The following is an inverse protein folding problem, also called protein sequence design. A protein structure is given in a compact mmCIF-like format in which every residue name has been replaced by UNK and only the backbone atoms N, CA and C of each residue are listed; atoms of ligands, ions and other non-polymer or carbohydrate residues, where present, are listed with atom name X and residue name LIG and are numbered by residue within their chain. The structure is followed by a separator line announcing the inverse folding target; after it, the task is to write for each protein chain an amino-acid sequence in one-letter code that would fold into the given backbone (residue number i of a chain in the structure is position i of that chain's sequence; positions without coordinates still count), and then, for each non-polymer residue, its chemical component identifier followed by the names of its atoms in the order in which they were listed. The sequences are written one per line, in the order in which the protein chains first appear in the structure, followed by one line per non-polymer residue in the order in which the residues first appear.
data_IF_322101386393
#
_entry.id   IF_322101386393
#
_cell.length_a   1.000
_cell.length_b   1.000
_cell.length_c   1.000
_cell.angle_alpha   90.00
_cell.angle_beta   90.00
_cell.angle_gamma   90.00
#
_symmetry.space_group_name_H-M   'P 1'
#
loop_
_entity.id
_entity.type
_entity.pdbx_description
1 polymer ?
#
# COMPACT_ATOMS: atom_id res chain seq x y z
N UNK A 1 8.82 21.56 4.04
CA UNK A 1 10.44 21.78 4.24
C UNK A 1 10.89 20.98 4.01
N UNK A 2 10.96 19.81 4.74
CA UNK A 2 11.79 18.80 4.97
C UNK A 2 11.68 17.47 3.32
N UNK A 3 10.42 17.42 3.48
CA UNK A 3 10.40 16.87 2.11
C UNK A 3 10.34 17.43 0.93
N UNK A 4 10.52 18.45 0.82
CA UNK A 4 10.96 19.40 -0.46
C UNK A 4 12.78 18.93 -0.55
N UNK A 5 12.91 19.70 0.28
CA UNK A 5 14.37 19.24 0.23
C UNK A 5 14.92 17.78 0.01
N UNK A 6 14.20 17.12 0.43
CA UNK A 6 14.39 15.49 -0.17
C UNK A 6 13.93 15.53 -1.15
N UNK A 7 13.15 15.82 -1.78
CA UNK A 7 12.78 15.62 -3.63
C UNK A 7 13.50 16.67 -4.15
N UNK A 8 14.16 17.73 -3.04
CA UNK A 8 15.22 18.33 -4.48
C UNK A 8 16.53 17.72 -4.57
N UNK A 9 16.87 17.08 -3.16
CA UNK A 9 18.11 16.21 -3.19
C UNK A 9 18.47 15.14 -4.05
N UNK A 10 17.04 14.17 -3.85
CA UNK A 10 16.80 13.32 -4.32
C UNK A 10 16.46 12.81 -6.26
N UNK A 11 15.89 14.33 -6.16
CA UNK A 11 15.01 13.98 -7.60
C UNK A 11 13.61 13.23 -7.76
N UNK A 12 13.06 12.72 -6.45
CA UNK A 12 12.00 12.28 -6.53
C UNK A 12 10.79 13.11 -6.32
N UNK A 13 9.52 12.82 -6.37
CA UNK A 13 8.46 13.46 -6.37
C UNK A 13 7.34 12.89 -5.90
N UNK A 14 6.55 13.27 -5.24
CA UNK A 14 5.45 12.44 -4.62
C UNK A 14 4.45 12.23 -5.83
N UNK A 15 3.59 11.38 -6.26
CA UNK A 15 2.81 11.21 -6.78
C UNK A 15 1.26 11.70 -6.16
N UNK A 16 0.39 12.91 -6.28
CA UNK A 16 -0.54 12.67 -5.40
C UNK A 16 -1.86 12.24 -5.75
N UNK A 17 -1.89 11.77 -7.08
CA UNK A 17 -2.87 10.56 -7.75
C UNK A 17 -2.89 9.52 -7.56
N UNK A 18 -1.78 9.13 -6.63
CA UNK A 18 -1.49 7.51 -5.85
C UNK A 18 -1.60 7.42 -4.35
N UNK A 19 -0.95 8.82 -3.96
CA UNK A 19 -0.66 8.82 -1.98
C UNK A 19 -2.23 9.28 -1.95
N UNK A 20 -2.70 9.01 -0.89
CA UNK A 20 -3.81 8.94 0.24
C UNK A 20 -3.25 9.09 1.68
N UNK A 21 -3.82 9.66 1.95
CA UNK A 21 -3.41 10.41 3.69
C UNK A 21 -4.61 8.97 4.34
N UNK A 22 -4.92 8.16 5.77
CA UNK A 22 -5.63 7.04 6.43
C UNK A 22 -4.69 7.74 7.76
N UNK A 23 -6.23 7.91 8.24
CA UNK A 23 -5.91 8.16 9.81
C UNK A 23 -7.06 7.25 10.47
N UNK A 24 -6.01 7.20 12.11
CA UNK A 24 -6.73 6.15 13.16
C UNK A 24 -6.47 6.88 14.17
N UNK A 25 -7.74 6.91 15.03
CA UNK A 25 -7.35 7.57 16.10
C UNK A 25 -7.42 9.28 16.75
N UNK A 26 -7.29 10.17 15.42
CA UNK A 26 -6.85 11.44 15.36
C UNK A 26 -8.46 12.36 15.06
N UNK A 27 -8.45 13.16 15.55
CA UNK A 27 -9.54 14.17 15.69
C UNK A 27 -9.86 14.58 14.83
N UNK A 28 -10.97 14.96 13.99
CA UNK A 28 -11.41 15.83 12.64
C UNK A 28 -10.69 17.03 12.34
N UNK A 29 -10.26 17.89 13.81
CA UNK A 29 -9.72 19.06 13.30
C UNK A 29 -8.76 18.37 12.82
N UNK A 30 -7.62 18.17 13.53
CA UNK A 30 -6.31 18.06 13.08
C UNK A 30 -6.24 17.13 11.82
N UNK A 31 -7.39 16.04 11.56
CA UNK A 31 -7.64 15.33 10.04
C UNK A 31 -7.32 16.44 9.39
N UNK A 32 -8.22 17.55 9.28
CA UNK A 32 -8.68 18.42 8.04
C UNK A 32 -7.27 19.51 8.17
N UNK A 33 -6.78 19.86 9.33
CA UNK A 33 -5.25 20.98 9.19
C UNK A 33 -4.36 19.47 8.57
N UNK A 34 -4.02 18.44 8.68
CA UNK A 34 -3.11 18.16 7.77
C UNK A 34 -3.47 17.40 6.69
N UNK A 35 -5.06 17.47 6.71
CA UNK A 35 -4.83 17.17 4.72
C UNK A 35 -4.61 18.49 4.12
N UNK A 36 -5.39 19.66 4.49
CA UNK A 36 -4.56 21.18 4.04
C UNK A 36 -3.54 21.26 3.72
N UNK A 37 -2.57 20.81 4.86
CA UNK A 37 -1.28 20.92 4.98
C UNK A 37 -0.53 20.32 3.51
N UNK A 38 -1.10 19.05 3.35
CA UNK A 38 -0.28 18.01 2.36
C UNK A 38 -0.77 18.10 1.07
N UNK A 39 -1.55 18.57 1.00
CA UNK A 39 -2.70 18.41 -0.27
C UNK A 39 -3.01 16.77 -0.73
N UNK A 40 -2.83 16.05 -0.55
CA UNK A 40 -3.21 14.94 -0.19
C UNK A 40 -4.75 14.03 -0.10
N UNK A 41 -5.44 13.52 -0.76
CA UNK A 41 -7.15 13.18 -0.29
C UNK A 41 -6.56 12.13 0.89
N UNK A 42 -7.97 12.17 1.49
CA UNK A 42 -7.82 11.02 2.92
C UNK A 42 -8.62 10.40 2.24
N UNK A 43 -7.92 8.91 2.36
CA UNK A 43 -8.56 7.79 2.05
C UNK A 43 -9.39 7.02 3.22
N UNK A 44 -10.31 6.06 2.90
CA UNK A 44 -10.92 5.10 3.82
C UNK A 44 -10.24 3.72 3.56
N UNK A 45 -10.91 3.31 4.77
CA UNK A 45 -10.24 1.55 5.49
C UNK A 45 -11.69 1.18 5.34
N UNK A 46 -11.36 -0.06 5.29
CA UNK A 46 -10.05 -0.95 4.35
C UNK A 46 -9.92 -0.83 3.18
N UNK A 47 -8.79 -0.93 2.53
CA UNK A 47 -7.73 -0.28 1.48
C UNK A 47 -7.21 -1.51 0.92
N UNK A 48 -6.26 -2.11 -0.04
CA UNK A 48 -5.58 -2.42 -0.95
C UNK A 48 -4.60 -2.16 -0.59
N UNK A 49 -3.49 -2.64 0.07
CA UNK A 49 -1.90 -2.51 0.10
C UNK A 49 -1.11 -3.54 -0.15
N UNK A 50 -0.46 -3.41 -1.76
CA UNK A 50 0.54 -4.78 -2.37
C UNK A 50 0.17 -5.61 -2.59
N UNK A 51 -1.26 -5.91 -2.53
CA UNK A 51 -1.90 -6.73 -2.66
C UNK A 51 -2.95 -7.33 -1.56
N UNK A 52 -2.86 -7.11 -0.17
CA UNK A 52 -3.02 -7.65 0.69
C UNK A 52 -4.25 -6.21 1.41
N UNK A 53 -5.55 -6.95 1.74
CA UNK A 53 -6.40 -5.69 2.44
C UNK A 53 -5.71 -5.14 3.89
N UNK A 54 -5.50 -3.91 4.19
CA UNK A 54 -5.00 -3.20 5.05
C UNK A 54 -6.25 -2.98 5.46
N UNK A 55 -6.57 -3.60 7.28
CA UNK A 55 -8.02 -3.36 7.59
C UNK A 55 -7.37 -2.62 9.32
N UNK A 56 -8.30 -2.37 10.00
CA UNK A 56 -8.64 -2.04 11.56
C UNK A 56 -8.42 -2.97 12.18
N UNK A 57 -9.06 -4.07 11.74
CA UNK A 57 -8.96 -5.20 12.75
C UNK A 57 -8.08 -6.08 12.02
N UNK A 58 -7.78 -7.52 13.04
CA UNK A 58 -7.18 -8.28 12.79
C UNK A 58 -7.95 -9.24 11.56
N UNK A 59 -6.38 -9.75 10.60
CA UNK A 59 -7.21 -10.27 9.13
C UNK A 59 -7.53 -11.54 9.39
N UNK A 60 -8.80 -12.33 9.07
CA UNK A 60 -8.79 -13.90 9.03
C UNK A 60 -7.74 -14.46 7.71
N UNK A 61 -7.54 -15.75 8.22
CA UNK A 61 -7.07 -16.83 6.82
C UNK A 61 -7.63 -16.91 5.81
N UNK A 62 -9.08 -15.95 5.87
CA UNK A 62 -9.47 -16.11 4.28
C UNK A 62 -9.15 -14.72 3.34
N UNK A 63 -8.53 -13.61 4.51
CA UNK A 63 -7.78 -12.35 3.88
C UNK A 63 -6.60 -12.81 2.98
N UNK A 64 -5.83 -13.56 3.55
CA UNK A 64 -5.05 -13.78 3.13
C UNK A 64 -4.74 -14.72 1.86
N UNK A 65 -5.83 -15.60 1.81
CA UNK A 65 -6.10 -16.13 0.55
C UNK A 65 -5.24 -15.53 -0.77
N UNK A 66 -5.51 -14.79 -1.53
CA UNK A 66 -5.06 -13.82 -2.31
C UNK A 66 -3.13 -13.87 -2.36
N UNK A 67 -2.89 -14.08 -1.29
CA UNK A 67 -1.54 -13.78 -1.28
C UNK A 67 -0.40 -15.15 -1.64
N UNK A 68 -1.72 -15.96 -0.79
CA UNK A 68 -1.15 -17.12 -0.73
C UNK A 68 -1.50 -17.89 -1.90
N UNK A 69 -2.27 -17.73 -2.46
CA UNK A 69 -2.47 -18.08 -4.17
C UNK A 69 -1.27 -17.62 -5.16
N UNK A 70 -1.05 -16.24 -5.20
CA UNK A 70 0.31 -15.92 -5.83
C UNK A 70 1.66 -16.09 -5.25
N UNK A 71 1.32 -16.82 -4.40
CA UNK A 71 3.21 -17.65 -3.76
C UNK A 71 3.45 -18.93 -4.11
N UNK A 72 2.03 -19.71 -4.21
CA UNK A 72 2.01 -20.67 -4.86
C UNK A 72 1.99 -20.86 -6.18
N UNK A 73 1.25 -19.61 -7.31
CA UNK A 73 1.28 -19.74 -8.30
C UNK A 73 2.70 -19.67 -9.12
N UNK A 74 3.62 -18.71 -8.01
CA UNK A 74 5.25 -18.48 -8.03
C UNK A 74 5.95 -19.78 -7.90
N UNK A 75 5.49 -20.28 -7.01
CA UNK A 75 6.43 -21.73 -6.80
C UNK A 75 6.40 -22.41 -8.08
N UNK A 76 4.47 -22.89 -8.42
CA UNK A 76 4.26 -23.89 -9.30
C UNK A 76 5.16 -23.55 -10.98
N UNK A 77 5.00 -22.11 -10.97
CA UNK A 77 5.59 -21.93 -12.03
C UNK A 77 6.82 -22.04 -11.99
N UNK A 78 7.63 -22.08 -11.57
CA UNK A 78 9.19 -22.64 -11.44
C UNK A 78 9.44 -23.66 -11.59
N UNK A 79 8.70 -24.91 -10.73
CA UNK A 79 8.70 -26.47 -10.82
C UNK A 79 8.55 -26.60 -12.16
N UNK A 80 7.33 -26.37 -12.65
CA UNK A 80 7.58 -26.29 -13.71
C UNK A 80 7.94 -26.13 -15.31
N UNK A 81 9.03 -25.17 -15.29
CA UNK A 81 10.37 -25.03 -16.27
C UNK A 81 11.62 -25.25 -15.66
N UNK A 82 11.60 -26.26 -14.61
CA UNK A 82 12.86 -27.24 -14.49
C UNK A 82 12.07 -28.57 -14.70
N UNK A 83 11.06 -29.00 -15.68
CA UNK A 83 10.44 -30.27 -16.00
C UNK A 83 10.53 -30.46 -17.66
N UNK A 84 11.15 -29.17 -18.41
CA UNK A 84 11.00 -29.78 -19.73
C UNK A 84 12.22 -30.60 -20.16
N UNK A 85 11.46 -31.63 -20.36
CA UNK A 85 12.31 -32.92 -20.88
C UNK A 85 12.86 -32.20 -22.12
N UNK A 86 14.34 -33.11 -22.03
CA UNK A 86 15.32 -33.02 -23.79
C UNK A 86 14.93 -34.59 -23.91
#
# INVERSE_FOLDING_TARGET
QCFDQFSIASGLKANLNKSSVYFGGVCKVDQDIIIQQLGYVQGELPFKYLGVPLTTKKMKMAQWQPLIDKIVAKISSWTARKLSYA
#
